data_IF_063527382996
#
_entry.id   IF_063527382996
#
_cell.length_a   1.000
_cell.length_b   1.000
_cell.length_c   1.000
_cell.angle_alpha   90.00
_cell.angle_beta   90.00
_cell.angle_gamma   90.00
#
_symmetry.space_group_name_H-M   'P 1'
#
loop_
_entity.id
_entity.type
_entity.pdbx_description
1 polymer ?
#
# COMPACT_ATOMS: atom_id res chain seq x y z
N UNK A 1 -7.46 6.02 27.65
CA UNK A 1 -7.13 4.90 27.21
C UNK A 1 -6.88 4.58 25.83
N UNK A 2 -5.96 3.53 25.91
CA UNK A 2 -5.24 2.97 24.32
C UNK A 2 -6.44 2.24 23.67
N UNK A 3 -6.82 1.92 22.34
CA UNK A 3 -7.45 1.51 21.41
C UNK A 3 -6.54 0.88 20.47
N UNK A 4 -6.66 -0.50 20.26
CA UNK A 4 -5.88 -0.97 19.61
C UNK A 4 -6.62 -2.31 18.73
N UNK A 5 -6.65 -3.34 17.80
CA UNK A 5 -7.32 -4.18 17.38
C UNK A 5 -6.82 -4.97 17.67
N UNK A 6 -7.56 -6.74 18.00
CA UNK A 6 -7.52 -7.78 18.58
C UNK A 6 -5.80 -8.41 17.70
N UNK A 7 -5.73 -7.83 16.23
CA UNK A 7 -4.47 -8.76 16.18
C UNK A 7 -2.92 -7.94 16.60
N UNK A 8 -3.53 -6.80 17.25
CA UNK A 8 -2.19 -5.88 17.56
C UNK A 8 -2.17 -6.33 19.16
N UNK A 9 -3.41 -6.66 19.54
CA UNK A 9 -3.27 -7.61 21.21
C UNK A 9 -2.61 -8.65 21.16
N UNK A 10 -2.72 -9.66 20.41
CA UNK A 10 -2.51 -10.84 20.19
C UNK A 10 -0.75 -10.54 19.88
N UNK A 11 -0.34 -9.82 18.98
CA UNK A 11 1.05 -9.45 19.35
C UNK A 11 1.47 -8.72 19.80
N UNK A 12 0.98 -8.41 20.99
CA UNK A 12 1.32 -7.66 22.45
C UNK A 12 1.88 -8.97 23.11
N UNK A 13 0.75 -10.05 23.31
CA UNK A 13 1.03 -11.12 23.95
C UNK A 13 2.26 -11.87 23.35
N UNK A 14 2.22 -12.06 21.99
CA UNK A 14 3.96 -12.97 21.28
C UNK A 14 4.97 -12.13 22.02
N UNK A 15 5.15 -11.14 22.10
CA UNK A 15 5.65 -10.34 22.80
C UNK A 15 6.47 -10.51 24.62
N UNK A 16 4.77 -10.67 25.40
CA UNK A 16 4.67 -11.09 26.48
C UNK A 16 5.61 -12.64 26.64
N UNK A 17 5.45 -13.44 25.57
CA UNK A 17 5.22 -14.69 25.72
C UNK A 17 7.15 -15.03 25.50
N UNK A 18 7.35 -14.28 24.82
CA UNK A 18 9.27 -14.19 24.53
C UNK A 18 9.69 -13.52 25.67
N UNK A 19 9.10 -12.78 26.52
CA UNK A 19 9.72 -11.72 27.32
C UNK A 19 8.63 -11.84 29.03
N UNK A 20 8.82 -13.11 29.35
CA UNK A 20 8.36 -13.54 30.51
C UNK A 20 8.30 -12.58 31.72
N UNK A 21 9.54 -11.76 31.97
CA UNK A 21 9.88 -10.82 33.16
C UNK A 21 9.04 -9.63 32.64
N UNK A 22 8.07 -9.07 31.23
CA UNK A 22 7.29 -8.23 31.05
C UNK A 22 5.94 -8.51 32.01
N UNK A 23 5.58 -9.25 32.84
CA UNK A 23 4.29 -9.91 32.87
C UNK A 23 3.29 -9.79 32.68
N UNK A 24 2.18 -9.02 32.16
CA UNK A 24 0.99 -9.73 31.44
C UNK A 24 1.15 -8.37 30.35
N UNK A 25 0.21 -8.27 29.06
CA UNK A 25 0.07 -7.76 28.07
C UNK A 25 -0.10 -5.61 28.87
N UNK A 26 -0.64 -5.75 30.13
CA UNK A 26 -1.52 -4.35 30.45
C UNK A 26 0.00 -3.98 31.42
N UNK A 27 1.03 -5.10 32.02
CA UNK A 27 2.59 -4.41 31.99
C UNK A 27 3.44 -4.01 31.58
N UNK A 28 3.07 -4.55 30.31
CA UNK A 28 3.79 -4.17 28.62
C UNK A 28 3.16 -3.07 28.32
N UNK A 29 2.09 -2.69 28.01
CA UNK A 29 1.58 -1.18 28.21
C UNK A 29 2.40 -0.03 29.13
N UNK A 30 1.96 -0.40 30.17
CA UNK A 30 2.55 0.38 31.08
C UNK A 30 4.51 0.83 31.23
N UNK A 31 5.06 -0.40 31.24
CA UNK A 31 6.50 -0.18 30.54
C UNK A 31 7.00 -0.07 28.96
N UNK A 32 5.95 0.18 28.07
CA UNK A 32 6.06 1.37 26.70
C UNK A 32 6.25 2.30 26.86
N UNK A 33 4.97 2.90 27.81
CA UNK A 33 4.88 3.85 28.13
C UNK A 33 5.63 5.00 28.63
N UNK A 34 5.81 4.03 30.06
CA UNK A 34 6.88 5.20 30.87
C UNK A 34 8.52 5.16 29.92
N UNK A 35 8.50 4.23 28.89
CA UNK A 35 10.06 4.37 28.35
C UNK A 35 10.04 6.07 27.40
N UNK A 36 11.33 6.41 27.16
CA UNK A 36 11.26 7.67 26.67
C UNK A 36 11.15 8.02 25.42
N UNK A 37 10.20 8.76 24.71
CA UNK A 37 9.32 9.13 23.89
C UNK A 37 10.93 9.49 22.72
N UNK A 38 10.24 8.77 21.26
CA UNK A 38 10.91 9.29 20.64
C UNK A 38 10.75 10.16 20.04
N UNK A 39 11.02 12.06 19.66
CA UNK A 39 10.41 12.77 19.21
C UNK A 39 10.09 11.94 17.71
N UNK A 40 8.99 12.11 17.01
CA UNK A 40 9.05 11.92 15.47
C UNK A 40 9.26 13.68 15.19
N UNK A 41 9.92 13.92 14.10
CA UNK A 41 10.10 15.61 13.31
C UNK A 41 8.76 15.16 12.35
N UNK A 42 7.92 16.15 12.36
CA UNK A 42 7.00 16.69 11.48
C UNK A 42 7.21 17.95 10.48
N UNK A 43 8.13 17.75 9.67
CA UNK A 43 7.79 18.85 8.52
C UNK A 43 6.88 18.25 7.38
N UNK A 44 6.24 18.20 7.52
CA UNK A 44 4.91 17.92 6.35
C UNK A 44 4.31 19.13 5.94
N UNK A 45 4.33 19.46 4.44
CA UNK A 45 3.39 20.48 3.69
C UNK A 45 2.43 19.99 3.32
N UNK A 46 1.54 20.43 3.59
CA UNK A 46 0.00 20.40 2.73
C UNK A 46 0.11 20.28 1.35
N UNK A 47 0.00 19.30 0.26
CA UNK A 47 -0.04 19.08 -0.63
C UNK A 47 -1.32 20.13 -1.47
N UNK A 48 -0.71 20.22 -2.44
CA UNK A 48 -1.68 21.48 -3.52
C UNK A 48 -3.00 20.38 -4.22
N UNK A 49 -3.72 21.01 -4.36
CA UNK A 49 -5.27 20.20 -4.63
C UNK A 49 -4.63 19.73 -5.95
N UNK A 50 -4.72 18.71 -6.02
CA UNK A 50 -4.47 17.47 -7.44
C UNK A 50 -5.83 18.84 -8.41
N UNK A 51 -5.84 18.83 -9.87
CA UNK A 51 -6.57 19.11 -10.81
C UNK A 51 -8.12 18.45 -10.58
N UNK A 52 -8.79 19.58 -10.93
CA UNK A 52 -10.78 19.31 -10.90
C UNK A 52 -10.32 18.60 -12.27
N UNK A 53 -10.88 17.30 -11.50
CA UNK A 53 -11.77 16.11 -13.04
C UNK A 53 -13.21 15.94 -12.91
N UNK A 54 -13.72 15.12 -13.77
CA UNK A 54 -14.93 14.97 -13.58
C UNK A 54 -14.84 13.15 -13.05
N UNK A 55 -15.36 13.04 -12.16
CA UNK A 55 -15.46 12.05 -11.54
C UNK A 55 -16.32 10.77 -12.43
N UNK A 56 -16.03 9.83 -12.37
CA UNK A 56 -16.96 8.36 -13.28
C UNK A 56 -17.07 8.03 -12.08
N UNK A 57 -15.89 7.08 -11.24
CA UNK A 57 -15.97 6.43 -9.92
C UNK A 57 -15.48 7.09 -8.65
N UNK A 58 -16.50 6.78 -7.82
CA UNK A 58 -15.27 6.68 -6.03
C UNK A 58 -15.72 5.67 -5.02
N UNK A 59 -14.61 5.19 -4.83
CA UNK A 59 -14.75 4.53 -3.73
C UNK A 59 -13.99 4.62 -2.27
N UNK A 60 -14.13 4.18 -1.22
CA UNK A 60 -13.68 4.48 0.02
C UNK A 60 -13.29 2.86 0.63
N UNK A 61 -12.09 2.71 0.10
CA UNK A 61 -11.25 1.10 0.60
C UNK A 61 -11.18 1.15 1.93
N UNK A 62 -11.63 0.43 2.99
CA UNK A 62 -11.98 0.39 4.43
C UNK A 62 -10.51 -0.78 4.88
N UNK A 63 -9.76 -0.07 6.15
CA UNK A 63 -9.02 -0.91 6.74
C UNK A 63 -9.06 -2.66 6.71
N UNK A 64 -7.88 -3.42 6.18
CA UNK A 64 -7.56 -4.28 5.76
C UNK A 64 -8.56 -5.19 4.68
N UNK A 65 -8.57 -4.41 3.52
CA UNK A 65 -9.47 -4.54 2.25
C UNK A 65 -9.04 -4.39 0.98
N UNK A 66 -9.21 -4.37 0.01
CA UNK A 66 -9.02 -4.23 -1.35
C UNK A 66 -10.21 -3.68 -2.26
N UNK A 67 -10.06 -3.37 -3.35
CA UNK A 67 -10.82 -3.08 -4.64
C UNK A 67 -10.30 -3.44 -5.57
N UNK A 68 -11.26 -3.76 -6.35
CA UNK A 68 -11.00 -4.14 -7.73
C UNK A 68 -11.58 -3.02 -8.66
N UNK A 69 -10.94 -2.52 -9.56
CA UNK A 69 -11.19 -1.12 -10.17
C UNK A 69 -10.77 -1.08 -11.49
N UNK A 70 -12.32 -1.17 -12.58
CA UNK A 70 -11.84 -0.93 -13.91
C UNK A 70 -10.94 0.38 -14.39
N UNK A 71 -10.14 0.49 -14.77
CA UNK A 71 -10.01 2.24 -15.39
C UNK A 71 -9.70 1.91 -16.94
N UNK A 72 -10.06 2.24 -17.63
CA UNK A 72 -9.91 2.78 -19.55
C UNK A 72 -8.79 3.61 -19.85
N UNK A 73 -8.71 3.39 -20.88
CA UNK A 73 -7.62 3.89 -21.61
C UNK A 73 -8.23 4.86 -21.74
N UNK A 74 -7.05 6.20 -21.28
CA UNK A 74 -7.20 7.36 -21.10
C UNK A 74 -8.27 8.31 -20.02
N UNK A 75 -8.18 7.66 -18.96
CA UNK A 75 -8.49 8.03 -17.73
C UNK A 75 -8.01 7.93 -17.28
N UNK A 76 -8.21 8.66 -15.84
CA UNK A 76 -7.44 8.74 -14.44
C UNK A 76 -7.45 8.09 -13.53
N UNK A 77 -6.86 7.42 -12.57
CA UNK A 77 -7.16 6.79 -11.55
C UNK A 77 -6.09 7.83 -10.56
N UNK A 78 -6.80 7.92 -9.29
CA UNK A 78 -6.55 8.93 -8.11
C UNK A 78 -6.35 7.75 -6.65
N UNK A 79 -5.36 7.72 -6.32
CA UNK A 79 -5.44 7.18 -4.61
C UNK A 79 -4.53 8.11 -3.83
N UNK A 80 -5.83 8.34 -2.72
CA UNK A 80 -6.02 9.50 -1.79
C UNK A 80 -5.81 9.02 -0.39
N UNK A 81 -5.00 9.73 0.58
CA UNK A 81 -5.03 9.54 1.67
C UNK A 81 -6.25 10.30 1.98
N UNK A 82 -7.06 10.26 3.13
CA UNK A 82 -8.27 10.31 3.78
C UNK A 82 -7.98 10.98 5.46
N UNK A 83 -7.11 10.27 5.72
CA UNK A 83 -6.46 10.56 7.33
C UNK A 83 -5.27 10.66 7.78
N UNK A 84 -4.17 9.91 6.21
CA UNK A 84 -3.01 9.98 6.18
C UNK A 84 -2.26 8.99 6.84
N UNK A 85 -0.90 8.95 6.53
CA UNK A 85 -0.06 7.57 7.22
C UNK A 85 -0.42 6.30 7.22
N UNK A 86 -1.32 6.01 5.56
CA UNK A 86 -1.31 4.62 5.34
C UNK A 86 -0.65 4.38 3.78
N UNK A 87 0.02 3.11 3.98
CA UNK A 87 0.50 2.81 2.57
C UNK A 87 -0.76 1.42 2.15
N UNK A 88 -0.27 1.86 0.90
CA UNK A 88 -1.26 0.84 0.00
C UNK A 88 -0.83 0.43 -0.93
N UNK A 89 -1.06 -1.21 -1.21
CA UNK A 89 -0.53 -1.96 -1.85
C UNK A 89 -1.53 -2.21 -3.35
N UNK A 90 -0.33 -1.66 -4.34
CA UNK A 90 -1.40 -1.75 -5.70
C UNK A 90 -1.10 -2.85 -6.82
N UNK A 91 -1.97 -3.64 -7.10
CA UNK A 91 -1.68 -4.69 -8.35
C UNK A 91 -2.62 -3.83 -9.98
N UNK A 92 -1.72 -4.53 -11.13
CA UNK A 92 -2.37 -3.32 -12.19
C UNK A 92 -2.67 -4.79 -13.51
N UNK A 93 -3.25 -4.95 -13.78
CA UNK A 93 -3.60 -6.20 -14.91
C UNK A 93 -4.06 -5.31 -16.28
N UNK A 94 -4.59 -5.95 -17.36
CA UNK A 94 -4.80 -5.55 -18.30
C UNK A 94 -6.21 -5.98 -18.64
N UNK A 95 -6.81 -5.63 -18.86
CA UNK A 95 -8.68 -5.77 -18.62
C UNK A 95 -8.81 -6.74 -19.78
N UNK A 96 -8.34 -6.76 -20.75
CA UNK A 96 -8.33 -7.34 -22.61
C UNK A 96 -7.46 -8.26 -22.51
N UNK A 97 -6.78 -8.66 -20.72
CA UNK A 97 -5.59 -9.71 -21.16
C UNK A 97 -4.91 -9.85 -19.92
N UNK A 98 -5.53 -11.14 -18.97
CA UNK A 98 -4.96 -11.17 -17.60
C UNK A 98 -3.79 -11.85 -17.39
N UNK A 99 -2.21 -11.89 -19.01
CA UNK A 99 -1.51 -12.73 -18.50
C UNK A 99 -0.49 -11.17 -18.67
N UNK A 100 -1.09 -9.94 -19.29
CA UNK A 100 -0.38 -8.60 -19.22
C UNK A 100 -0.86 -8.23 -17.95
N UNK A 101 -0.12 -7.61 -16.82
CA UNK A 101 0.35 -7.33 -15.68
C UNK A 101 1.10 -6.11 -15.20
N UNK A 102 0.76 -5.21 -14.48
CA UNK A 102 2.38 -4.73 -14.14
C UNK A 102 3.52 -5.50 -13.64
N UNK A 103 4.91 -5.25 -13.82
CA UNK A 103 6.00 -5.55 -13.66
C UNK A 103 6.84 -4.87 -12.63
N UNK A 104 7.04 -4.90 -11.66
CA UNK A 104 8.04 -4.06 -10.70
C UNK A 104 9.15 -4.08 -10.81
N UNK A 105 9.91 -5.49 -10.97
CA UNK A 105 11.13 -5.11 -11.33
C UNK A 105 11.59 -4.70 -12.87
N UNK A 106 11.05 -4.73 -13.68
CA UNK A 106 11.10 -3.49 -14.97
C UNK A 106 10.65 -2.49 -14.77
N UNK A 107 9.58 -2.08 -14.20
CA UNK A 107 9.41 -0.82 -13.50
C UNK A 107 10.99 0.22 -12.58
N UNK A 108 11.34 -0.45 -11.49
CA UNK A 108 12.33 -0.19 -10.77
C UNK A 108 13.62 -0.58 -11.75
N UNK A 109 13.55 -1.30 -12.42
CA UNK A 109 15.10 -0.90 -13.40
C UNK A 109 14.88 0.42 -14.75
N UNK A 110 13.94 0.72 -14.85
CA UNK A 110 13.98 2.00 -15.66
C UNK A 110 13.34 3.22 -15.06
N UNK A 111 12.91 3.18 -14.15
CA UNK A 111 12.10 4.29 -13.39
C UNK A 111 13.07 4.75 -11.95
N UNK A 112 13.93 3.80 -11.26
CA UNK A 112 13.74 4.05 -10.28
C UNK A 112 13.34 3.49 -9.36
N UNK A 113 13.61 3.36 -7.98
CA UNK A 113 13.49 2.78 -6.82
C UNK A 113 11.59 3.26 -6.20
N UNK A 114 11.63 4.45 -6.52
CA UNK A 114 10.83 5.46 -6.53
C UNK A 114 10.11 6.43 -7.40
N UNK A 115 9.37 5.41 -8.02
CA UNK A 115 8.82 5.99 -9.45
C UNK A 115 7.72 7.23 -9.48
N UNK A 116 7.90 8.24 -9.86
CA UNK A 116 7.34 9.66 -9.40
C UNK A 116 6.47 10.49 -10.91
N UNK A 117 5.94 11.73 -10.79
CA UNK A 117 5.38 12.62 -11.22
C UNK A 117 6.18 12.35 -12.92
N UNK A 118 5.96 11.99 -14.04
CA UNK A 118 6.33 12.14 -15.39
C UNK A 118 6.96 10.57 -15.57
N UNK A 119 7.31 9.64 -14.90
CA UNK A 119 7.63 8.44 -14.94
C UNK A 119 6.33 7.48 -15.49
N UNK A 120 6.91 6.20 -15.81
CA UNK A 120 5.74 5.25 -16.38
C UNK A 120 5.78 3.90 -15.89
N UNK A 121 4.76 3.04 -15.56
CA UNK A 121 4.63 1.93 -15.03
C UNK A 121 5.11 0.81 -16.25
N UNK A 122 5.70 -0.14 -15.95
CA UNK A 122 6.11 -1.20 -17.07
C UNK A 122 5.13 -2.38 -16.99
N UNK A 123 4.86 -3.00 -18.09
CA UNK A 123 4.07 -4.29 -18.16
C UNK A 123 5.37 -5.22 -18.12
N UNK A 124 4.75 -6.76 -18.37
CA UNK A 124 5.84 -7.62 -18.01
C UNK A 124 6.15 -8.49 -19.09
N UNK A 125 7.18 -9.28 -19.73
CA UNK A 125 7.20 -10.24 -20.62
C UNK A 125 6.41 -10.81 -21.20
N UNK A 126 5.77 -11.25 -22.48
CA UNK A 126 6.78 -10.72 -23.57
C UNK A 126 6.10 -9.39 -23.90
N UNK A 127 5.28 -8.46 -23.03
CA UNK A 127 4.54 -6.99 -23.55
C UNK A 127 5.66 -6.07 -23.62
N UNK A 128 5.97 -5.93 -22.38
CA UNK A 128 7.23 -4.77 -21.96
C UNK A 128 7.04 -3.57 -22.59
N UNK A 129 5.96 -3.21 -22.28
CA UNK A 129 5.59 -2.02 -22.46
C UNK A 129 4.63 -1.11 -21.84
N UNK A 130 4.83 0.10 -21.26
CA UNK A 130 4.23 1.44 -20.82
C UNK A 130 2.64 1.11 -20.69
N UNK A 131 2.40 1.09 -19.30
CA UNK A 131 0.88 0.78 -18.86
C UNK A 131 -0.07 1.86 -18.45
N UNK A 132 0.98 2.76 -18.18
CA UNK A 132 0.18 3.92 -16.99
C UNK A 132 1.14 4.51 -16.76
N UNK A 133 0.90 6.17 -16.77
CA UNK A 133 1.65 7.22 -16.80
C UNK A 133 1.78 8.03 -15.74
N UNK A 134 2.37 8.39 -14.38
CA UNK A 134 2.40 9.14 -13.18
C UNK A 134 1.85 10.54 -13.38
N UNK A 135 0.63 11.20 -13.33
CA UNK A 135 0.58 12.12 -13.60
C UNK A 135 0.97 13.63 -12.41
N UNK A 136 0.85 12.92 -10.84
CA UNK A 136 1.21 13.68 -9.82
C UNK A 136 1.17 12.77 -8.78
N UNK A 137 2.43 12.98 -8.20
CA UNK A 137 2.97 12.07 -6.76
C UNK A 137 2.61 13.01 -5.42
N UNK A 138 2.39 13.82 -4.43
CA UNK A 138 2.65 14.36 -3.83
C UNK A 138 3.33 13.28 -2.26
N UNK A 139 3.58 12.47 -2.57
CA UNK A 139 4.99 11.29 -1.75
C UNK A 139 5.12 10.76 -2.47
N UNK A 140 6.59 9.76 -1.61
CA UNK A 140 6.90 8.42 -2.16
C UNK A 140 6.21 7.18 -2.57
N UNK A 141 6.79 6.59 -3.30
CA UNK A 141 6.47 5.06 -3.75
C UNK A 141 7.25 4.07 -3.62
N UNK A 142 7.07 3.15 -3.26
CA UNK A 142 8.42 2.02 -3.22
C UNK A 142 8.11 0.81 -4.35
N UNK A 143 9.39 0.29 -4.56
CA UNK A 143 9.48 -0.81 -5.61
C UNK A 143 10.49 -1.93 -5.17
N UNK A 144 11.00 -1.51 -4.28
CA UNK A 144 11.73 -2.49 -3.15
C UNK A 144 11.65 -3.64 -2.63
N UNK A 145 10.15 -3.42 -1.46
CA UNK A 145 9.90 -4.49 -0.70
C UNK A 145 8.32 -5.11 -1.36
N UNK A 146 8.48 -6.40 -1.31
CA UNK A 146 7.21 -7.05 -1.68
C UNK A 146 5.73 -7.00 -0.70
N UNK A 147 4.72 -7.12 -1.79
CA UNK A 147 3.47 -7.22 -0.55
C UNK A 147 3.95 -7.98 0.77
N UNK A 148 3.03 -7.28 1.92
CA UNK A 148 2.98 -8.17 3.00
C UNK A 148 2.21 -9.65 3.15
N UNK A 149 2.59 -10.69 4.18
CA UNK A 149 2.07 -11.82 3.42
C UNK A 149 2.35 -13.18 4.67
N UNK A 150 0.78 -13.85 4.94
CA UNK A 150 1.35 -14.56 5.76
C UNK A 150 2.61 -14.95 6.86
N UNK A 151 3.35 -15.57 5.43
CA UNK A 151 4.76 -15.69 6.06
C UNK A 151 5.64 -15.07 6.39
N UNK A 152 5.58 -13.85 5.88
CA UNK A 152 6.77 -13.04 6.74
C UNK A 152 6.10 -12.31 8.09
N UNK A 153 4.93 -12.57 8.28
CA UNK A 153 4.33 -12.41 9.77
C UNK A 153 4.96 -13.23 10.50
N UNK A 154 4.70 -14.43 9.96
CA UNK A 154 5.12 -15.84 10.88
C UNK A 154 6.54 -15.75 11.01
N UNK A 155 7.33 -15.36 10.03
CA UNK A 155 8.51 -15.85 10.49
C UNK A 155 9.55 -14.31 11.19
N UNK A 156 8.91 -13.40 11.04
CA UNK A 156 9.39 -11.43 11.63
C UNK A 156 9.18 -11.99 12.93
N UNK A 157 7.19 -12.13 13.02
CA UNK A 157 6.92 -11.55 14.40
C UNK A 157 5.93 -12.47 14.77
N UNK A 158 6.06 -13.88 14.51
CA UNK A 158 5.65 -15.31 15.28
C UNK A 158 3.75 -15.18 15.35
N UNK A 159 3.73 -13.91 13.92
CA UNK A 159 2.13 -13.82 13.95
C UNK A 159 1.74 -14.54 12.64
N UNK A 160 0.40 -15.56 12.96
CA UNK A 160 0.42 -16.59 11.83
C UNK A 160 -0.52 -16.58 11.11
N UNK A 161 -1.79 -16.02 12.00
CA UNK A 161 -3.20 -15.55 11.19
C UNK A 161 -3.75 -13.99 11.68
N UNK A 162 -3.31 -13.04 10.50
CA UNK A 162 -3.36 -11.80 10.81
C UNK A 162 -3.36 -11.38 9.24
N UNK A 163 -4.35 -10.24 9.15
CA UNK A 163 -4.53 -9.11 7.82
C UNK A 163 -2.82 -8.50 6.90
N UNK A 164 -3.06 -9.31 5.86
CA UNK A 164 -1.90 -8.90 5.22
C UNK A 164 -1.83 -9.02 3.26
N UNK A 165 -1.41 -7.93 3.14
CA UNK A 165 -1.95 -7.30 1.64
C UNK A 165 -1.89 -8.70 0.40
N UNK A 166 -1.26 -9.79 1.22
CA UNK A 166 -1.34 -10.80 -0.21
C UNK A 166 -2.89 -11.84 -0.10
N UNK A 167 -3.32 -11.59 0.75
CA UNK A 167 -4.20 -12.25 1.19
C UNK A 167 -6.24 -11.10 0.58
N UNK A 168 -5.76 -9.95 1.27
CA UNK A 168 -6.43 -9.05 0.38
C UNK A 168 -6.34 -8.96 -1.01
N UNK A 169 -4.98 -9.01 -1.58
CA UNK A 169 -4.99 -8.99 -2.80
C UNK A 169 -6.09 -9.96 -3.38
N UNK A 170 -5.59 -11.46 -3.33
CA UNK A 170 -6.51 -12.33 -3.58
C UNK A 170 -7.70 -12.35 -3.48
N UNK A 171 -8.11 -12.24 -2.58
CA UNK A 171 -9.63 -11.62 -2.24
C UNK A 171 -10.56 -10.33 -3.63
N UNK A 172 -9.51 -9.58 -2.97
CA UNK A 172 -10.17 -7.96 -3.88
C UNK A 172 -10.35 -8.76 -5.99
N UNK A 173 -9.01 -9.13 -6.14
CA UNK A 173 -8.71 -9.62 -6.98
C UNK A 173 -9.54 -11.00 -7.86
N UNK A 174 -10.60 -11.79 -7.03
CA UNK A 174 -11.23 -12.51 -7.79
C UNK A 174 -12.32 -12.24 -7.91
N UNK A 175 -12.96 -10.89 -8.23
CA UNK A 175 -13.89 -10.54 -8.44
C UNK A 175 -13.51 -10.13 -9.56
N UNK A 176 -12.73 -10.60 -10.70
CA UNK A 176 -12.52 -10.27 -11.76
C UNK A 176 -11.88 -12.36 -12.51
N UNK A 177 -12.29 -13.09 -11.35
CA UNK A 177 -11.51 -14.52 -11.71
C UNK A 177 -10.20 -14.72 -11.84
N UNK A 178 -9.76 -13.79 -11.14
CA UNK A 178 -7.81 -14.13 -10.90
C UNK A 178 -7.75 -14.89 -9.65
N UNK A 179 -6.77 -15.67 -10.15
CA UNK A 179 -6.49 -16.89 -9.20
C UNK A 179 -5.76 -16.06 -8.21
N UNK A 180 -5.63 -17.07 -7.02
CA UNK A 180 -4.44 -16.45 -6.12
C UNK A 180 -3.04 -16.54 -6.58
N UNK A 181 -2.62 -17.36 -7.16
CA UNK A 181 -1.10 -17.36 -7.72
C UNK A 181 -0.63 -16.12 -9.34
N UNK A 182 -2.39 -15.34 -9.43
CA UNK A 182 -1.49 -14.06 -10.63
C UNK A 182 -1.38 -13.14 -9.64
N UNK A 183 -1.61 -13.11 -8.75
CA UNK A 183 -1.14 -11.70 -7.75
C UNK A 183 0.49 -11.64 -8.01
N UNK A 184 0.75 -10.00 -7.98
CA UNK A 184 2.16 -10.15 -8.33
C UNK A 184 2.52 -8.74 -7.27
N UNK A 185 4.35 -8.52 -7.71
CA UNK A 185 4.62 -7.50 -6.61
C UNK A 185 3.58 -6.41 -6.84
N UNK A 186 4.05 -5.79 -5.44
CA UNK A 186 2.91 -4.34 -5.61
C UNK A 186 3.53 -3.13 -5.63
N UNK A 187 3.12 -2.15 -6.43
CA UNK A 187 3.98 -1.13 -6.14
C UNK A 187 3.45 -0.58 -4.78
N UNK A 188 3.82 0.20 -3.96
CA UNK A 188 3.67 -0.05 -2.61
C UNK A 188 3.57 1.66 -2.57
N UNK A 189 2.36 2.26 -2.53
CA UNK A 189 2.02 3.54 -2.57
C UNK A 189 1.97 3.98 -0.95
N UNK A 190 2.44 5.50 -0.84
CA UNK A 190 2.82 6.23 0.12
C UNK A 190 3.45 5.54 1.23
N UNK A 191 4.44 4.63 0.90
CA UNK A 191 5.44 3.70 1.36
C UNK A 191 6.94 4.27 1.73
N UNK A 192 7.40 4.95 2.82
CA UNK A 192 8.67 5.26 2.80
C UNK A 192 10.12 4.19 2.79
N UNK A 193 10.89 4.38 1.93
CA UNK A 193 11.90 3.76 1.82
C UNK A 193 12.95 4.46 1.99
N UNK A 194 14.14 3.48 2.21
CA UNK A 194 15.74 3.86 1.83
C UNK A 194 16.61 3.14 2.00
N UNK A 195 17.35 3.55 1.14
CA UNK A 195 18.70 2.43 1.16
C UNK A 195 19.66 3.14 2.31
N UNK A 196 20.15 2.22 3.26
CA UNK A 196 21.36 2.62 4.15
C UNK A 196 22.75 2.55 3.39
N UNK A 197 23.59 3.39 4.20
CA UNK A 197 25.04 2.74 3.16
C UNK A 197 25.99 1.77 3.45
N UNK A 198 24.99 0.88 4.31
CA UNK A 198 25.22 -0.60 4.33
C UNK A 198 24.65 -1.18 3.06
N UNK A 199 24.36 -0.69 2.47
CA UNK A 199 23.08 -1.67 1.58
C UNK A 199 21.66 -2.29 2.12
N UNK A 200 21.58 -2.21 3.36
CA UNK A 200 19.92 -2.65 3.95
C UNK A 200 18.99 -1.50 3.25
N UNK A 201 18.27 -2.09 2.78
CA UNK A 201 16.97 -1.00 2.93
C UNK A 201 15.61 -1.43 3.81
N UNK A 202 15.76 -0.31 4.41
CA UNK A 202 14.98 0.14 5.88
C UNK A 202 12.93 1.05 5.51
N UNK A 203 12.67 0.70 5.97
CA UNK A 203 10.87 1.04 5.92
C UNK A 203 11.04 2.38 6.85
N UNK A 204 11.02 3.75 6.59
CA UNK A 204 11.16 4.57 7.46
C UNK A 204 9.16 4.57 7.69
N UNK A 205 9.10 5.93 8.63
CA UNK A 205 7.88 6.31 8.84
C UNK A 205 7.09 6.76 7.83
N UNK A 206 5.71 6.47 7.51
CA UNK A 206 4.84 6.96 6.75
C UNK A 206 4.83 8.44 7.11
N UNK A 207 4.93 9.41 5.67
CA UNK A 207 5.28 10.74 5.98
C UNK A 207 3.43 11.61 5.60
N UNK A 208 2.89 10.00 4.92
CA UNK A 208 1.75 11.49 4.37
C UNK A 208 0.37 11.56 5.04
N UNK A 209 -0.39 12.97 4.99
CA UNK A 209 -1.37 13.07 5.83
C UNK A 209 -2.35 12.93 4.83
N UNK A 210 -3.48 13.43 5.96
CA UNK A 210 -4.90 14.03 4.65
C UNK A 210 -4.89 14.65 3.27
N UNK A 211 -5.35 14.23 2.02
CA UNK A 211 -5.51 14.97 1.18
C UNK A 211 -3.93 14.74 0.00
N UNK A 212 -3.05 13.85 0.65
CA UNK A 212 -1.61 13.53 -0.25
C UNK A 212 -2.21 12.43 -1.43
N UNK A 213 -1.93 12.09 -2.45
CA UNK A 213 -2.22 11.38 -3.28
C UNK A 213 -1.06 11.14 -4.32
N UNK A 214 -1.35 10.32 -5.26
CA UNK A 214 -1.01 9.61 -6.23
C UNK A 214 -1.78 9.31 -7.35
N UNK A 215 -1.73 9.69 -8.24
CA UNK A 215 -2.53 9.75 -9.60
C UNK A 215 -1.54 9.46 -11.32
N UNK A 216 -2.41 8.50 -12.13
CA UNK A 216 -2.03 7.63 -13.07
C UNK A 216 -3.35 8.04 -14.21
N UNK A 217 -2.80 8.16 -15.41
CA UNK A 217 -3.50 8.37 -16.74
C UNK A 217 -3.04 6.54 -16.85
N UNK A 218 -4.21 5.81 -17.39
CA UNK A 218 -4.06 4.75 -17.84
C UNK A 218 -3.56 4.79 -19.41
N UNK A 219 -3.41 4.20 -20.14
CA UNK A 219 -2.56 4.03 -21.02
C UNK A 219 -3.27 2.76 -22.27
N UNK A 220 -3.49 1.88 -21.18
CA UNK A 220 -4.14 0.66 -21.65
C UNK A 220 -5.55 0.26 -20.76
N UNK A 221 -6.61 -0.20 -21.15
CA UNK A 221 -7.75 -0.71 -20.41
C UNK A 221 -7.10 -1.51 -19.19
N UNK A 222 -7.29 -0.87 -18.04
CA UNK A 222 -6.47 -1.87 -16.91
C UNK A 222 -7.81 -2.01 -16.19
N UNK A 223 -7.43 -2.93 -14.97
CA UNK A 223 -7.61 -3.28 -13.84
C UNK A 223 -6.82 -2.85 -13.01
N UNK A 224 -7.21 -1.82 -11.98
CA UNK A 224 -6.20 -1.56 -10.83
C UNK A 224 -6.77 -1.84 -9.57
N UNK A 225 -6.05 -2.65 -8.91
CA UNK A 225 -6.51 -3.50 -7.68
C UNK A 225 -5.48 -2.79 -6.14
N UNK A 226 -6.11 -1.58 -5.91
CA UNK A 226 -5.56 -0.99 -4.46
C UNK A 226 -6.00 -2.06 -3.27
N UNK A 227 -5.20 -2.46 -2.56
CA UNK A 227 -5.93 -2.26 -0.70
C UNK A 227 -5.49 -1.30 0.03
N UNK A 228 -6.07 -0.99 1.38
CA UNK A 228 -5.11 -0.82 2.46
C UNK A 228 -4.51 -1.77 2.95
N UNK A 229 -2.76 -1.41 3.40
CA UNK A 229 -2.10 -2.24 3.80
C UNK A 229 -2.76 -3.08 5.22
N UNK A 230 -2.08 -4.41 5.12
CA UNK A 230 -2.74 -4.31 6.62
C UNK A 230 -1.49 -4.21 7.91
N UNK A 231 -0.40 -4.05 7.41
CA UNK A 231 0.69 -3.58 8.60
C UNK A 231 0.47 -2.61 9.16
N UNK A 232 -0.20 -2.66 10.52
CA UNK A 232 -0.18 -2.43 11.55
C UNK A 232 0.33 -2.41 12.99
N UNK A 233 1.71 -2.95 12.71
CA UNK A 233 2.91 -3.05 13.15
C UNK A 233 4.18 -2.77 13.20
N UNK A 234 4.24 -1.95 12.16
CA UNK A 234 5.27 -1.43 11.70
C UNK A 234 5.30 0.14 11.21
N UNK A 235 5.92 0.77 10.53
CA UNK A 235 5.96 2.16 10.45
C UNK A 235 5.74 2.23 9.04
N UNK A 236 5.47 1.08 8.17
CA UNK A 236 5.20 1.10 6.85
C UNK A 236 3.40 1.79 6.90
N UNK A 237 3.18 1.75 8.08
CA UNK A 237 1.13 2.37 8.17
C UNK A 237 1.38 3.06 9.41
N UNK A 238 2.74 3.01 10.09
CA UNK A 238 2.95 4.44 11.53
C UNK A 238 1.46 3.08 12.96
N UNK A 239 1.92 1.93 12.28
CA UNK A 239 1.15 1.42 13.82
C UNK A 239 -0.54 1.38 13.44
N UNK A 240 -1.11 1.67 12.58
CA UNK A 240 -2.23 1.91 12.29
C UNK A 240 -3.46 1.14 11.16
N UNK A 241 -4.72 1.04 10.81
CA UNK A 241 -4.66 0.86 9.16
C UNK A 241 -5.79 2.30 9.37
N UNK A 242 -5.87 2.75 8.32
CA UNK A 242 -6.70 3.97 7.91
C UNK A 242 -7.54 3.66 6.49
N UNK A 243 -8.69 3.88 6.52
CA UNK A 243 -9.43 4.05 5.03
C UNK A 243 -9.13 4.73 3.74
N UNK A 244 -8.62 4.59 2.82
CA UNK A 244 -8.32 5.50 1.77
C UNK A 244 -9.04 5.72 0.79
N UNK A 245 -9.19 6.58 -0.20
CA UNK A 245 -9.98 7.05 -1.57
C UNK A 245 -9.54 6.75 -2.81
N UNK A 246 -10.08 5.84 -3.71
CA UNK A 246 -9.95 6.22 -5.19
C UNK A 246 -11.17 6.35 -5.97
N UNK A 247 -10.38 7.00 -7.12
CA UNK A 247 -11.60 7.76 -8.04
C UNK A 247 -10.65 7.17 -9.12
N UNK A 248 -11.59 7.70 -10.01
CA UNK A 248 -11.93 7.07 -11.49
C UNK A 248 -12.32 8.93 -12.18
N UNK A 249 -11.69 9.43 -13.00
CA UNK A 249 -11.68 10.53 -13.19
C UNK A 249 -11.81 10.30 -14.79
N UNK A 250 -12.46 11.51 -15.91
CA UNK A 250 -12.03 11.85 -17.14
C UNK A 250 -11.16 12.66 -17.58
N UNK A 251 -10.21 11.88 -17.85
CA UNK A 251 -9.19 13.01 -18.33
C UNK A 251 -9.23 14.02 -18.85
N UNK A 252 -8.19 15.11 -18.72
CA UNK A 252 -8.61 16.39 -19.05
C UNK A 252 -7.62 16.08 -20.44
N UNK A 253 -7.27 17.42 -21.76
CA UNK A 253 -6.60 17.36 -22.56
C UNK A 253 -4.53 17.35 -21.78
N UNK A 254 -4.83 17.95 -20.96
CA UNK A 254 -3.25 18.22 -20.53
C UNK A 254 -2.63 16.65 -20.23
N UNK A 255 -3.44 15.87 -19.52
CA UNK A 255 -3.68 15.11 -18.59
C UNK A 255 -2.98 14.13 -19.50
N UNK A 256 -3.38 14.04 -20.90
CA UNK A 256 -2.92 13.19 -22.30
C UNK A 256 -1.78 13.49 -22.69
N UNK A 257 -1.16 14.81 -22.97
CA UNK A 257 -0.56 15.61 -23.18
C UNK A 257 1.31 15.07 -22.10
N UNK A 258 0.59 15.20 -20.62
CA UNK A 258 1.88 14.87 -20.12
C UNK A 258 2.01 13.53 -19.79
N UNK A 259 0.11 12.52 -20.00
CA UNK A 259 0.80 10.94 -20.04
C UNK A 259 1.86 10.43 -21.49
N UNK A 260 1.35 11.56 -22.79
CA UNK A 260 2.18 11.04 -23.76
C UNK A 260 3.70 11.97 -23.34
N UNK A 261 3.83 12.30 -23.06
CA UNK A 261 5.17 13.15 -22.84
C UNK A 261 5.69 11.67 -21.66
N UNK A 262 5.45 11.30 -20.66
CA UNK A 262 5.84 10.59 -20.10
C UNK A 262 6.35 9.60 -20.65
N UNK A 263 5.39 9.07 -21.35
CA UNK A 263 5.98 7.71 -22.28
C UNK A 263 6.60 8.12 -23.30
N UNK A 264 6.50 8.88 -24.24
CA UNK A 264 7.89 9.59 -25.33
C UNK A 264 9.02 9.33 -24.64
N UNK A 265 8.85 9.98 -23.58
CA UNK A 265 10.76 9.95 -22.65
C UNK A 265 10.78 8.65 -22.14
N UNK A 266 10.22 7.66 -21.79
CA UNK A 266 10.47 6.79 -21.58
C UNK A 266 10.70 5.59 -22.62
N UNK A 267 10.43 5.75 -23.79
CA UNK A 267 10.64 5.37 -24.94
C UNK A 267 11.42 6.22 -26.19
N UNK A 268 12.48 6.80 -25.45
CA UNK A 268 13.41 7.23 -26.88
C UNK A 268 13.80 6.86 -27.99
N UNK A 269 14.12 5.88 -28.34
CA UNK A 269 14.31 5.14 -28.99
C UNK A 269 13.22 4.01 -29.54
N UNK A 270 12.07 4.20 -29.40
CA UNK A 270 10.71 3.26 -30.14
C UNK A 270 10.83 2.27 -28.84
N UNK A 271 9.65 1.78 -28.91
CA UNK A 271 9.47 0.10 -28.72
C UNK A 271 9.63 -0.74 -29.63
N UNK A 272 10.09 -1.92 -29.62
CA UNK A 272 10.26 -2.87 -30.95
C UNK A 272 8.86 -2.94 -31.44
N UNK A 273 9.21 -2.81 -32.87
CA UNK A 273 8.34 -3.10 -33.56
C UNK A 273 7.17 -4.46 -33.73
N UNK A 274 6.25 -4.55 -33.84
CA UNK A 274 4.72 -5.50 -33.79
C UNK A 274 5.50 -6.85 -33.87
N UNK A 275 5.54 -7.40 -32.59
CA UNK A 275 5.81 -8.97 -32.37
C UNK A 275 4.54 -9.42 -32.11
N UNK A 276 4.48 -10.85 -32.65
CA UNK A 276 3.33 -11.90 -33.07
C UNK A 276 3.07 -12.13 -31.14
N UNK A 277 2.27 -11.50 -30.54
CA UNK A 277 1.87 -11.76 -29.19
C UNK A 277 0.74 -12.25 -29.02
N UNK A 278 1.08 -13.29 -27.82
CA UNK A 278 -0.34 -14.27 -27.56
C UNK A 278 -1.69 -13.63 -27.73
N UNK A 279 -2.57 -14.32 -28.26
CA UNK A 279 -3.74 -13.94 -27.51
C UNK A 279 -4.50 -13.89 -26.24
N UNK A 280 -4.93 -12.56 -26.00
CA UNK A 280 -5.17 -12.15 -24.95
C UNK A 280 -6.48 -12.84 -23.81
N UNK A 281 -6.66 -13.00 -22.91
CA UNK A 281 -7.58 -13.50 -22.49
C UNK A 281 -8.38 -12.45 -21.60
N UNK A 282 -9.35 -11.97 -21.72
CA UNK A 282 -9.96 -11.36 -21.26
C UNK A 282 -10.51 -11.14 -19.66
N UNK A 283 -10.49 -10.16 -18.80
CA UNK A 283 -10.84 -10.32 -17.59
C UNK A 283 -11.93 -9.95 -17.38
N UNK A 284 -13.02 -10.99 -16.80
CA UNK A 284 -14.31 -10.79 -16.90
C UNK A 284 -14.64 -10.50 -15.10
N UNK A 285 -15.65 -9.64 -14.78
CA UNK A 285 -15.94 -9.54 -13.66
C UNK A 285 -17.31 -10.85 -13.43
N UNK A 286 -17.26 -11.33 -11.71
CA UNK A 286 -17.83 -12.47 -11.66
C UNK A 286 -18.95 -11.41 -10.82
N UNK A 287 -20.56 -11.48 -11.70
CA UNK A 287 -21.26 -11.05 -11.23
C UNK A 287 -22.14 -11.64 -9.99
N UNK A 288 -21.68 -12.89 -9.49
CA UNK A 288 -21.80 -13.67 -7.99
C UNK A 288 -20.43 -12.84 -6.71
N UNK A 289 -19.75 -12.36 -7.44
CA UNK A 289 -18.79 -11.97 -6.39
C UNK A 289 -19.11 -11.37 -5.09
N UNK A 290 -19.19 -12.15 -3.70
CA UNK A 290 -19.25 -11.36 -2.57
C UNK A 290 -18.16 -11.25 -1.62
N UNK A 291 -17.57 -10.19 -1.45
CA UNK A 291 -16.63 -9.96 -0.88
C UNK A 291 -16.10 -10.81 0.94
N UNK A 292 -15.11 -11.41 0.95
CA UNK A 292 -14.80 -12.17 1.94
C UNK A 292 -13.39 -12.30 2.96
N UNK A 293 -13.16 -11.09 3.23
CA UNK A 293 -11.80 -10.90 3.84
C UNK A 293 -11.45 -11.77 4.88
N UNK A 294 -10.36 -12.58 4.90
CA UNK A 294 -10.47 -13.73 5.73
C UNK A 294 -10.12 -12.92 7.06
N UNK A 295 -10.04 -12.10 7.66
CA UNK A 295 -9.38 -11.88 8.79
C UNK A 295 -10.45 -10.47 9.21
N UNK A 296 -11.39 -10.14 8.68
CA UNK A 296 -11.96 -9.27 9.02
C UNK A 296 -14.01 -9.62 9.67
N UNK A 297 -14.56 -8.89 10.58
CA UNK A 297 -13.59 -7.55 11.09
C UNK A 297 -13.49 -7.41 11.75
N UNK A 298 -12.36 -6.71 12.39
CA UNK A 298 -11.41 -6.15 13.32
C UNK A 298 -12.03 -6.02 13.99
N UNK A 299 -11.46 -6.38 16.08
CA UNK A 299 -12.65 -6.01 17.33
C UNK A 299 -11.60 -5.11 17.30
N UNK A 300 -12.15 -4.05 18.48
CA UNK A 300 -11.51 -2.66 19.02
C UNK A 300 -11.29 -2.93 20.36
N UNK A 301 -10.52 -3.07 20.75
CA UNK A 301 -9.99 -3.42 22.33
C UNK A 301 -9.61 -1.86 22.94
N UNK A 302 -10.10 -1.99 24.01
CA UNK A 302 -9.60 -0.39 24.84
C UNK A 302 -9.08 -1.03 26.21
N UNK A 303 -7.51 -0.56 26.48
CA UNK A 303 -6.30 -0.77 27.36
C UNK A 303 -6.40 0.28 28.37
N UNK A 304 -5.96 0.52 29.96
CA UNK A 304 -5.86 1.43 30.86
C UNK A 304 -4.40 1.80 30.08
N UNK A 305 -4.38 3.40 30.37
CA UNK A 305 -2.84 3.78 30.15
C UNK A 305 -3.17 5.10 31.32
N UNK A 306 -1.58 5.21 31.84
CA UNK A 306 -1.68 6.15 32.86
C UNK A 306 -2.56 7.52 33.04
N UNK A 307 -2.54 8.28 33.84
CA UNK A 307 -3.41 9.38 34.06
C UNK A 307 -2.54 10.37 33.39
N UNK A 308 -2.83 11.74 32.47
CA UNK A 308 -2.05 12.61 31.95
C UNK A 308 -0.59 12.34 31.37
N UNK A 309 -0.69 11.54 30.34
CA UNK A 309 0.37 10.71 29.44
C UNK A 309 0.63 11.93 28.16
N UNK A 310 -0.21 12.95 28.39
CA UNK A 310 0.06 13.73 26.84
C UNK A 310 0.10 13.71 25.59
N UNK A 311 0.17 12.54 25.45
CA UNK A 311 -0.23 12.06 23.84
C UNK A 311 -1.87 11.80 23.65
N UNK A 312 -1.63 11.60 22.09
CA UNK A 312 -2.95 11.21 21.41
C UNK A 312 -3.05 9.67 21.42
N UNK A 313 -4.14 9.22 20.37
CA UNK A 313 -4.53 8.02 20.72
C UNK A 313 -3.17 7.52 19.69
N UNK A 314 -3.09 7.70 18.74
CA UNK A 314 -1.84 7.40 17.47
C UNK A 314 -0.50 7.97 17.90
N UNK A 315 -0.14 8.75 19.17
CA UNK A 315 1.09 8.53 19.56
C UNK A 315 1.11 7.47 20.62
N UNK A 316 0.32 7.18 21.24
CA UNK A 316 -0.21 6.13 22.40
C UNK A 316 0.32 4.93 21.86
N UNK A 317 -0.83 4.73 20.46
CA UNK A 317 -0.28 3.17 19.94
C UNK A 317 1.15 2.92 19.22
N UNK A 318 1.36 4.44 18.83
CA UNK A 318 2.93 4.00 18.29
C UNK A 318 3.84 3.79 19.37
N UNK A 319 3.92 4.54 20.41
CA UNK A 319 4.60 4.46 21.50
C UNK A 319 4.94 2.94 22.10
N UNK A 320 3.05 2.39 22.10
CA UNK A 320 3.16 1.24 22.66
C UNK A 320 4.30 -0.09 21.93
N UNK A 321 3.14 -0.11 20.46
CA UNK A 321 4.09 -1.27 19.34
C UNK A 321 4.99 -0.97 18.92
N UNK A 322 5.53 0.77 18.53
CA UNK A 322 7.16 0.27 18.25
C UNK A 322 8.32 0.03 19.44
N UNK A 323 7.75 0.50 20.87
CA UNK A 323 8.60 -0.19 22.12
C UNK A 323 8.48 -1.40 21.62
N UNK A 324 7.35 -2.24 21.69
CA UNK A 324 7.25 -3.87 21.60
C UNK A 324 7.65 -4.46 20.35
N UNK A 325 7.86 -3.88 19.30
CA UNK A 325 8.89 -4.23 18.05
C UNK A 325 10.14 -4.27 18.40
N UNK A 326 10.85 -2.80 18.63
CA UNK A 326 11.93 -2.74 19.21
C UNK A 326 12.35 -4.24 20.27
N UNK A 327 11.52 -4.34 21.22
CA UNK A 327 11.61 -5.55 22.26
C UNK A 327 12.00 -7.11 21.41
N UNK A 328 11.51 -7.46 20.59
CA UNK A 328 11.74 -8.53 20.29
C UNK A 328 12.66 -8.51 19.12
N UNK A 329 13.23 -7.38 18.75
CA UNK A 329 15.00 -7.46 18.02
C UNK A 329 14.46 -7.39 16.47
N UNK A 330 13.07 -7.78 16.17
CA UNK A 330 13.39 -8.03 14.68
C UNK A 330 13.65 -7.30 13.73
N UNK A 331 14.15 -6.03 13.70
CA UNK A 331 14.76 -5.04 12.85
C UNK A 331 15.99 -4.62 13.92
N UNK A 332 17.09 -5.64 13.96
CA UNK A 332 18.37 -5.29 14.22
C UNK A 332 19.49 -4.32 13.33
#
# INVERSE_FOLDING_TARGET
MLRINNQQRDFLQVVVDRSPELGDVADLVRTALAAPAVPVPSSRTEPLPPPARTAVAAYTIAPGTGKAVPVRAGEVVRVSQIDGQQCVDMNVFNLNNRHERLHIGRTRGLQGPHPSTGDVLWSNAPWERPIMAILGSTTRTDTYFPFCSRTIYSVLFGLHDRTNCQEIQNEAQREYGLAPWEIHESLNLFMVTAMLPSGDVVIERNDSGPGDFIEFLALLDLLVVPNVCGDDVTNCSNYGMRPVRVTVERSRPEDRLAGAAARDKAVLFGLPGSRRLPAGEPLQVDAHYVPHFPHLPLQSIEMPVPPDDGRNEDQLREAVLGWAVARLGVFG
#
